data_IF_168569835839
#
_entry.id   IF_168569835839
#
_cell.length_a   1.000
_cell.length_b   1.000
_cell.length_c   1.000
_cell.angle_alpha   90.00
_cell.angle_beta   90.00
_cell.angle_gamma   90.00
#
_symmetry.space_group_name_H-M   'P 1'
#
loop_
_entity.id
_entity.type
_entity.pdbx_description
1 polymer ?
#
# COMPACT_ATOMS: atom_id res chain seq x y z
N UNK A 1 -1.09 2.96 5.62
CA UNK A 1 -1.46 2.30 7.25
C UNK A 1 -2.44 1.86 7.43
N UNK A 2 -3.24 2.42 8.23
CA UNK A 2 -4.80 2.15 8.52
C UNK A 2 -5.68 1.28 7.67
N UNK A 3 -5.93 2.10 6.12
CA UNK A 3 -6.46 1.27 5.43
C UNK A 3 -5.51 0.14 5.03
N UNK A 4 -4.91 -0.24 4.78
CA UNK A 4 -3.95 -1.66 4.50
C UNK A 4 -4.55 -2.82 6.23
N UNK A 5 -4.23 -2.04 7.31
CA UNK A 5 -4.91 -2.90 8.40
C UNK A 5 -6.25 -3.54 8.46
N UNK A 6 -7.06 -2.51 7.70
CA UNK A 6 -8.23 -2.54 8.13
C UNK A 6 -9.17 -3.61 6.65
N UNK A 7 -8.04 -3.57 5.18
CA UNK A 7 -7.95 -4.71 4.46
C UNK A 7 -7.79 -5.62 4.83
N UNK A 8 -6.26 -6.10 5.63
CA UNK A 8 -5.87 -7.63 6.35
C UNK A 8 -7.23 -7.78 7.18
N UNK A 9 -7.96 -7.16 8.15
CA UNK A 9 -8.87 -7.80 8.94
C UNK A 9 -10.19 -8.43 8.11
N UNK A 10 -10.25 -7.35 7.03
CA UNK A 10 -11.44 -8.06 6.30
C UNK A 10 -11.01 -9.16 5.91
N UNK A 11 -10.13 -9.82 5.34
CA UNK A 11 -9.55 -10.57 4.82
C UNK A 11 -9.34 -12.17 5.88
N UNK A 12 -9.39 -11.56 6.84
CA UNK A 12 -9.50 -12.70 8.28
C UNK A 12 -10.56 -12.95 8.72
N UNK A 13 -11.75 -12.46 8.35
CA UNK A 13 -13.00 -12.50 8.92
C UNK A 13 -13.71 -14.00 8.50
N UNK A 14 -14.14 -14.99 9.04
CA UNK A 14 -14.41 -15.88 8.60
C UNK A 14 -15.63 -16.65 7.43
N UNK A 15 -16.36 -15.18 7.18
CA UNK A 15 -17.25 -15.31 6.15
C UNK A 15 -15.94 -14.76 4.40
N UNK A 16 -15.03 -14.50 4.58
CA UNK A 16 -14.36 -13.98 3.55
C UNK A 16 -13.07 -15.16 3.60
N UNK A 17 -12.16 -15.30 4.66
CA UNK A 17 -11.40 -16.77 5.18
C UNK A 17 -10.03 -16.49 3.92
N UNK A 18 -9.47 -15.67 3.45
CA UNK A 18 -8.50 -15.51 2.21
C UNK A 18 -7.12 -15.16 3.07
N UNK A 19 -6.45 -16.01 3.76
CA UNK A 19 -5.60 -15.81 4.20
C UNK A 19 -4.18 -15.25 4.04
N UNK A 20 -3.58 -15.52 2.58
CA UNK A 20 -2.81 -14.97 2.00
C UNK A 20 -2.80 -13.69 1.55
N UNK A 21 -4.00 -13.20 1.30
CA UNK A 21 -4.66 -12.27 1.71
C UNK A 21 -4.47 -10.85 2.30
N UNK A 22 -4.56 -11.78 3.76
CA UNK A 22 -4.92 -10.98 4.89
C UNK A 22 -3.25 -10.86 5.02
N UNK A 23 -2.50 -11.65 4.56
CA UNK A 23 -1.31 -11.90 4.91
C UNK A 23 -0.79 -10.45 4.16
N UNK A 24 -1.22 -10.53 2.84
CA UNK A 24 -0.02 -9.49 1.69
C UNK A 24 -0.66 -7.92 2.19
N UNK A 25 -1.98 -7.83 2.81
CA UNK A 25 -2.53 -6.19 3.41
C UNK A 25 -1.27 -5.84 4.20
N UNK A 26 -1.27 -6.73 5.12
CA UNK A 26 -0.89 -6.99 6.26
C UNK A 26 0.82 -6.56 6.60
N UNK A 27 1.77 -7.28 5.26
CA UNK A 27 2.84 -6.63 4.95
C UNK A 27 3.41 -5.11 4.81
N UNK A 28 1.69 -5.20 3.77
CA UNK A 28 1.85 -3.53 3.02
C UNK A 28 1.57 -2.27 4.43
N UNK A 29 0.80 -3.20 5.31
CA UNK A 29 0.26 -2.08 6.46
C UNK A 29 1.71 -1.62 7.15
N UNK A 30 2.38 -2.42 7.46
CA UNK A 30 3.88 -2.95 7.89
C UNK A 30 4.91 -1.54 7.60
N UNK A 31 4.58 -2.36 6.09
CA UNK A 31 5.57 -1.39 5.34
C UNK A 31 5.87 0.21 5.46
N UNK A 32 4.08 0.56 5.03
CA UNK A 32 3.66 2.15 5.39
C UNK A 32 3.95 2.92 6.95
N UNK A 33 4.26 1.43 8.09
CA UNK A 33 4.55 1.83 9.47
C UNK A 33 6.35 2.14 8.93
N UNK A 34 6.59 1.29 9.22
CA UNK A 34 8.34 1.82 8.40
C UNK A 34 8.63 2.78 7.65
N UNK A 35 7.58 3.19 6.67
CA UNK A 35 8.27 4.73 5.86
C UNK A 35 7.50 5.63 6.40
N UNK A 36 6.22 5.40 7.78
CA UNK A 36 6.27 6.42 8.34
C UNK A 36 7.15 6.81 9.76
N UNK A 37 7.66 5.86 10.22
CA UNK A 37 9.24 5.95 10.85
C UNK A 37 10.24 6.36 10.57
N UNK A 38 10.70 6.04 9.12
CA UNK A 38 11.46 6.82 8.91
C UNK A 38 11.63 8.41 8.09
N UNK A 39 10.31 8.69 8.26
CA UNK A 39 9.31 9.97 7.86
C UNK A 39 10.35 10.79 9.56
N UNK A 40 9.82 10.09 9.89
CA UNK A 40 9.66 11.24 11.52
C UNK A 40 11.10 11.16 12.03
N UNK A 41 11.71 10.05 11.74
CA UNK A 41 13.38 10.22 12.14
C UNK A 41 14.36 10.70 11.46
N UNK A 42 13.61 11.20 9.97
CA UNK A 42 14.51 11.93 8.92
C UNK A 42 14.03 13.59 9.06
N UNK A 43 12.77 14.40 9.77
CA UNK A 43 12.45 15.29 10.43
C UNK A 43 13.38 15.63 11.63
N UNK A 44 13.46 14.62 12.44
CA UNK A 44 14.08 15.08 13.66
C UNK A 44 15.30 14.93 13.65
N UNK A 45 16.36 14.23 12.48
CA UNK A 45 18.12 14.49 12.24
C UNK A 45 17.94 15.60 11.07
N UNK A 46 17.20 16.28 10.79
CA UNK A 46 17.28 17.77 9.73
C UNK A 46 17.20 18.58 11.05
N UNK A 47 16.73 18.27 12.02
CA UNK A 47 16.79 19.52 13.46
C UNK A 47 15.05 19.97 13.25
N UNK A 48 13.85 19.28 12.23
CA UNK A 48 12.31 19.68 12.68
C UNK A 48 11.97 19.44 13.99
N UNK A 49 10.80 19.54 13.69
CA UNK A 49 9.76 18.68 14.66
C UNK A 49 8.49 18.93 14.07
N UNK A 50 8.45 17.38 14.75
CA UNK A 50 7.30 16.69 14.36
C UNK A 50 5.81 17.02 14.74
N UNK A 51 4.83 17.42 14.11
CA UNK A 51 3.39 17.69 14.56
C UNK A 51 2.83 16.54 14.30
N UNK A 52 2.00 15.78 15.07
CA UNK A 52 1.13 14.65 14.28
C UNK A 52 -0.24 14.93 14.25
N UNK A 53 -1.36 14.35 13.38
CA UNK A 53 -2.37 15.10 12.91
C UNK A 53 -3.27 13.72 13.58
N UNK A 54 -4.49 13.66 13.36
CA UNK A 54 -5.48 12.74 13.64
C UNK A 54 -5.19 11.99 12.06
N UNK A 55 -5.38 10.66 12.45
CA UNK A 55 -5.36 9.79 10.98
C UNK A 55 -6.48 9.57 10.84
N UNK A 56 -7.52 9.62 9.94
CA UNK A 56 -8.82 9.93 9.17
C UNK A 56 -8.65 8.22 9.20
N UNK A 57 -9.79 7.77 10.04
CA UNK A 57 -10.60 6.28 9.30
C UNK A 57 -10.75 6.28 7.89
N UNK A 58 -10.46 4.60 7.33
CA UNK A 58 -11.04 4.75 5.98
C UNK A 58 -12.62 4.74 6.37
N UNK A 59 -12.98 5.38 4.74
CA UNK A 59 -14.73 5.84 4.33
C UNK A 59 -15.50 4.27 4.47
N UNK A 60 -14.62 3.08 4.25
CA UNK A 60 -15.38 1.57 4.14
C UNK A 60 -14.45 0.43 4.89
N UNK A 61 -15.12 -0.26 5.53
CA UNK A 61 -15.34 -1.24 6.06
C UNK A 61 -15.59 -2.59 5.70
N UNK A 62 -16.67 -2.65 4.06
CA UNK A 62 -16.71 -3.79 3.50
C UNK A 62 -15.95 -3.93 2.42
N UNK A 63 -15.27 -4.65 1.91
CA UNK A 63 -14.16 -4.67 0.82
C UNK A 63 -14.53 -5.30 0.01
N UNK A 64 -15.79 -6.16 0.00
CA UNK A 64 -16.79 -6.56 -1.08
C UNK A 64 -15.35 -7.84 -1.95
N UNK A 65 -15.13 -7.76 -2.93
CA UNK A 65 -14.06 -8.55 -3.41
C UNK A 65 -12.50 -8.65 -3.56
N UNK A 66 -11.76 -9.37 -3.70
CA UNK A 66 -10.63 -8.90 -3.52
C UNK A 66 -9.45 -8.12 -4.97
N UNK A 67 -10.60 -7.89 -5.88
CA UNK A 67 -9.75 -6.85 -7.39
C UNK A 67 -10.14 -5.69 -6.75
N UNK A 68 -11.48 -5.41 -6.15
CA UNK A 68 -11.58 -3.89 -5.35
C UNK A 68 -10.76 -3.43 -4.71
N UNK A 69 -10.16 -4.25 -3.69
CA UNK A 69 -9.16 -4.02 -2.27
C UNK A 69 -8.19 -3.93 -2.74
N UNK A 70 -7.71 -4.58 -4.21
CA UNK A 70 -6.54 -4.48 -4.70
C UNK A 70 -6.64 -2.96 -5.61
N UNK A 71 -7.75 -3.05 -6.16
CA UNK A 71 -7.63 -1.46 -7.18
C UNK A 71 -7.75 -0.38 -6.49
N UNK A 72 -8.56 -0.16 -4.54
CA UNK A 72 -8.43 0.91 -4.06
C UNK A 72 -6.88 0.70 -3.19
N UNK A 73 -6.42 -0.52 -3.46
CA UNK A 73 -4.44 -0.28 -2.92
C UNK A 73 -3.63 0.83 -3.88
N UNK A 74 -4.10 -0.08 -4.96
CA UNK A 74 -3.45 0.92 -6.63
C UNK A 74 -3.77 2.08 -6.25
N UNK A 75 -4.85 2.55 -5.99
CA UNK A 75 -4.88 3.65 -5.94
C UNK A 75 -4.36 4.92 -5.01
N UNK A 76 -4.20 4.33 -3.32
CA UNK A 76 -3.69 4.58 -2.38
C UNK A 76 -2.02 5.24 -2.84
N UNK A 77 -1.66 3.79 -3.09
CA UNK A 77 -0.03 3.82 -3.58
C UNK A 77 0.02 5.57 -4.39
N UNK A 78 -0.57 5.06 -5.85
CA UNK A 78 -0.24 6.22 -6.69
C UNK A 78 -0.88 7.33 -5.87
N UNK A 79 -1.42 7.67 -5.02
CA UNK A 79 -1.93 8.96 -3.89
C UNK A 79 -0.71 9.11 -3.19
N UNK A 80 0.17 8.48 -2.62
CA UNK A 80 1.12 8.41 -1.60
C UNK A 80 2.09 8.45 -2.81
N UNK A 81 2.37 8.51 -4.16
CA UNK A 81 3.38 8.84 -4.62
C UNK A 81 3.50 9.82 -5.33
N UNK A 82 2.09 10.20 -5.57
CA UNK A 82 2.27 11.39 -6.01
C UNK A 82 2.38 12.67 -4.79
N UNK A 83 2.15 12.31 -3.87
CA UNK A 83 2.70 13.01 -2.78
C UNK A 83 3.82 13.08 -2.59
N UNK A 84 4.66 12.29 -2.39
CA UNK A 84 6.02 12.27 -2.41
C UNK A 84 6.75 12.79 -3.70
N UNK A 85 6.60 12.64 -5.14
CA UNK A 85 6.57 13.89 -5.93
C UNK A 85 6.01 15.34 -5.79
N UNK A 86 5.18 15.34 -5.16
CA UNK A 86 5.17 16.87 -5.03
C UNK A 86 5.81 17.63 -4.15
N UNK A 87 6.31 16.86 -2.88
CA UNK A 87 7.22 16.72 -2.35
C UNK A 87 8.67 17.07 -2.59
N UNK A 88 9.04 15.99 -3.35
CA UNK A 88 10.45 16.02 -3.95
C UNK A 88 10.75 17.31 -4.79
N UNK A 89 9.58 18.13 -5.67
CA UNK A 89 9.46 19.40 -6.32
C UNK A 89 9.72 20.68 -5.25
N UNK A 90 8.97 20.08 -3.99
CA UNK A 90 9.28 21.40 -3.32
C UNK A 90 10.43 21.70 -2.93
N UNK A 91 11.59 20.03 -2.73
CA UNK A 91 12.91 20.17 -2.05
C UNK A 91 13.78 20.41 -2.75
N UNK A 92 13.36 20.63 -4.44
CA UNK A 92 14.19 20.72 -5.41
C UNK A 92 13.79 22.47 -5.66
N UNK A 93 12.73 23.10 -5.78
CA UNK A 93 12.70 24.25 -5.27
C UNK A 93 13.43 25.46 -4.30
N UNK A 94 13.17 24.69 -2.97
CA UNK A 94 13.82 25.03 -1.56
C UNK A 94 15.47 24.78 -2.13
N UNK A 95 16.14 24.18 -3.27
CA UNK A 95 17.53 23.95 -3.09
C UNK A 95 17.63 23.12 -2.32
N UNK A 96 16.93 22.09 -1.59
CA UNK A 96 17.47 20.96 -0.43
C UNK A 96 17.50 19.70 -1.20
N UNK A 97 18.89 19.38 -1.73
CA UNK A 97 19.52 18.69 -2.35
C UNK A 97 19.57 17.18 -1.61
N UNK A 98 20.01 17.28 -0.34
CA UNK A 98 19.57 16.43 0.72
C UNK A 98 18.29 15.58 0.97
N UNK A 99 17.27 16.29 1.18
CA UNK A 99 15.70 16.20 0.68
C UNK A 99 15.29 14.91 -0.59
N UNK A 100 15.81 16.06 -1.29
CA UNK A 100 15.46 15.14 -2.98
C UNK A 100 16.27 13.72 -2.82
N UNK A 101 17.93 13.83 -2.59
CA UNK A 101 18.12 11.86 -2.51
C UNK A 101 17.58 11.22 -1.40
N UNK A 102 16.89 12.00 -0.12
CA UNK A 102 16.49 11.10 0.57
C UNK A 102 15.32 10.46 0.59
N UNK A 103 14.64 11.28 -0.55
CA UNK A 103 13.11 10.70 -0.92
C UNK A 103 12.95 9.52 -2.21
N UNK A 104 14.38 9.46 -3.19
CA UNK A 104 14.42 8.66 -4.29
C UNK A 104 14.43 7.47 -4.05
N UNK A 105 14.73 7.01 -2.43
CA UNK A 105 14.57 5.53 -2.26
C UNK A 105 12.77 4.98 -1.92
N UNK A 106 11.88 6.26 -1.54
CA UNK A 106 10.67 6.10 -1.51
C UNK A 106 10.09 6.08 -2.80
N UNK A 107 10.38 6.82 -3.15
CA UNK A 107 9.96 7.11 -5.32
C UNK A 107 10.27 5.35 -6.07
N UNK A 108 11.65 5.22 -5.69
CA UNK A 108 11.51 3.82 -6.38
C UNK A 108 10.84 2.80 -5.74
N UNK A 109 10.75 2.56 -4.27
CA UNK A 109 9.96 1.67 -3.78
C UNK A 109 8.19 2.21 -3.80
N UNK A 110 7.82 3.07 -4.26
CA UNK A 110 6.60 3.21 -4.63
C UNK A 110 6.91 2.66 -6.33
N UNK A 111 7.13 2.79 -7.13
CA UNK A 111 7.16 2.50 -8.43
C UNK A 111 6.99 0.82 -8.80
N UNK A 112 8.41 -0.15 -7.92
CA UNK A 112 7.84 -1.16 -7.35
C UNK A 112 6.33 -1.85 -7.25
N UNK A 113 5.95 -1.27 -5.98
CA UNK A 113 5.02 -1.48 -5.50
C UNK A 113 3.12 -1.11 -6.10
N UNK A 114 3.37 -0.13 -7.05
CA UNK A 114 2.38 0.23 -8.00
C UNK A 114 2.76 -0.74 -9.27
N UNK A 115 3.58 -1.16 -9.46
CA UNK A 115 3.83 -2.15 -10.69
C UNK A 115 3.33 -3.78 -10.17
N UNK A 116 3.88 -3.85 -9.15
CA UNK A 116 3.09 -5.56 -8.61
C UNK A 116 1.95 -5.32 -8.26
N UNK A 117 1.16 -3.98 -7.42
CA UNK A 117 -0.44 -4.05 -7.38
C UNK A 117 -1.17 -3.93 -8.65
N UNK A 118 -0.56 -3.72 -9.77
CA UNK A 118 -1.12 -3.72 -11.25
C UNK A 118 -1.36 -4.58 -11.93
N UNK A 119 0.03 -5.17 -11.80
CA UNK A 119 0.22 -7.02 -12.60
C UNK A 119 -0.91 -7.97 -11.52
N UNK A 120 -1.47 -8.21 -9.97
CA UNK A 120 -2.23 -8.79 -9.40
C UNK A 120 -3.83 -8.57 -9.64
N UNK A 121 -3.85 -7.16 -9.88
CA UNK A 121 -4.99 -6.35 -10.64
C UNK A 121 -5.40 -7.24 -11.80
N UNK A 122 -4.47 -7.02 -13.10
CA UNK A 122 -4.34 -7.77 -14.34
C UNK A 122 -4.47 -9.43 -14.55
N UNK A 123 -3.87 -10.20 -13.15
CA UNK A 123 -4.09 -11.86 -13.11
C UNK A 123 -5.76 -11.64 -12.64
N UNK A 124 -5.68 -11.41 -11.75
CA UNK A 124 -6.86 -11.31 -11.35
C UNK A 124 -8.31 -11.30 -12.19
N UNK A 125 -8.52 -10.17 -12.94
CA UNK A 125 -9.11 -10.52 -13.94
C UNK A 125 -8.96 -11.33 -14.96
N UNK A 126 -8.08 -11.88 -15.58
CA UNK A 126 -7.67 -12.67 -16.35
C UNK A 126 -8.31 -14.39 -15.40
N UNK A 127 -8.51 -14.13 -14.12
CA UNK A 127 -9.27 -15.69 -13.63
C UNK A 127 -10.34 -15.07 -13.58
N UNK A 128 -11.55 -13.96 -14.30
CA UNK A 128 -12.33 -13.92 -14.36
C UNK A 128 -13.12 -13.57 -12.83
N UNK A 129 -12.12 -12.59 -11.98
CA UNK A 129 -12.62 -12.27 -10.80
C UNK A 129 -13.62 -10.93 -11.16
N UNK A 130 -14.76 -10.48 -10.37
CA UNK A 130 -15.19 -11.05 -9.11
C UNK A 130 -16.32 -12.31 -9.80
N UNK A 131 -16.80 -12.79 -10.63
CA UNK A 131 -17.70 -13.40 -11.38
C UNK A 131 -17.07 -14.95 -10.54
N UNK A 132 -15.76 -14.81 -10.84
CA UNK A 132 -15.48 -16.87 -10.34
C UNK A 132 -14.45 -16.80 -9.36
N UNK A 133 -15.03 -17.20 -8.19
CA UNK A 133 -14.81 -17.58 -6.89
C UNK A 133 -13.44 -18.63 -6.79
N UNK A 134 -13.75 -19.62 -7.78
CA UNK A 134 -12.35 -20.19 -8.10
C UNK A 134 -11.37 -19.48 -8.40
N UNK A 135 -11.40 -18.69 -9.35
CA UNK A 135 -10.00 -17.70 -9.55
C UNK A 135 -9.88 -17.13 -8.52
N UNK A 136 -10.94 -16.75 -7.39
CA UNK A 136 -10.34 -15.78 -6.72
C UNK A 136 -9.22 -17.15 -5.44
N UNK A 137 -9.54 -18.37 -5.72
CA UNK A 137 -9.53 -19.13 -4.13
C UNK A 137 -7.89 -19.80 -5.43
N UNK A 138 -7.60 -19.89 -6.35
CA UNK A 138 -6.83 -20.11 -7.07
C UNK A 138 -5.76 -19.03 -6.83
N UNK A 139 -6.07 -17.76 -7.24
CA UNK A 139 -5.05 -16.84 -7.13
C UNK A 139 -4.31 -16.53 -5.46
N UNK A 140 -5.51 -17.13 -4.34
CA UNK A 140 -4.93 -16.60 -3.43
C UNK A 140 -3.54 -18.05 -2.96
N UNK A 141 -3.94 -18.94 -3.44
CA UNK A 141 -3.29 -20.27 -2.91
C UNK A 141 -1.90 -20.07 -4.34
N UNK A 142 -1.98 -20.03 -5.35
CA UNK A 142 -0.69 -20.19 -6.43
C UNK A 142 -0.06 -18.77 -6.70
N UNK A 143 -0.54 -17.70 -6.44
CA UNK A 143 0.14 -16.84 -6.49
C UNK A 143 0.58 -15.92 -5.27
N UNK A 144 -0.16 -15.79 -4.13
CA UNK A 144 -0.06 -15.09 -2.45
C UNK A 144 0.47 -16.36 -1.91
N UNK A 145 0.46 -17.46 -2.12
CA UNK A 145 1.24 -18.78 -1.24
C UNK A 145 2.49 -18.88 -1.71
N UNK A 146 3.13 -18.46 -2.55
CA UNK A 146 4.16 -18.54 -2.93
C UNK A 146 5.17 -17.60 -2.64
N UNK A 147 4.77 -16.28 -1.76
CA UNK A 147 5.33 -15.64 -0.94
C UNK A 147 5.74 -16.02 0.33
N UNK A 148 5.95 -17.00 0.81
CA UNK A 148 6.40 -17.43 1.68
C UNK A 148 7.65 -18.13 1.95
#
# INVERSE_FOLDING_TARGET
MLKFSEQASYFDRDDVALKNFRKFFKELSDKEREHADKLLAYQNKRGGRVVLRDIKTPERDDWGHILEAMQTALQLQKSINQSLLDLHGQAREKNDPQLCEFLKDFLEEQVESIKKLGDHITNLKRLGVPQSGLGEYLYERLTLGDCS
#
